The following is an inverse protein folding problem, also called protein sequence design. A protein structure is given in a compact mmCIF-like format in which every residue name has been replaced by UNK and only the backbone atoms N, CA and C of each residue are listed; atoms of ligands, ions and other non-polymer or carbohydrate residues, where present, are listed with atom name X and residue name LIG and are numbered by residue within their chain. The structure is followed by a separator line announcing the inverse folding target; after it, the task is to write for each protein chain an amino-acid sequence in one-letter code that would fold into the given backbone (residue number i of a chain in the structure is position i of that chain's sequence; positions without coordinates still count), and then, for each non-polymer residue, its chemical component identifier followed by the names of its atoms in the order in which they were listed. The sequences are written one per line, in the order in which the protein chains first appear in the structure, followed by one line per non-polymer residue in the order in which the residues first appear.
data_IF_656657437208
#
_entry.id   IF_656657437208
#
_cell.length_a   1.000
_cell.length_b   1.000
_cell.length_c   1.000
_cell.angle_alpha   90.00
_cell.angle_beta   90.00
_cell.angle_gamma   90.00
#
_symmetry.space_group_name_H-M   'P 1'
#
loop_
_entity.id
_entity.type
_entity.pdbx_description
1 polymer ?
#
# COMPACT_ATOMS: atom_id res chain seq x y z
N UNK A 1 42.66 15.71 18.59
CA UNK A 1 41.81 14.59 18.25
C UNK A 1 42.06 13.73 17.15
N UNK A 2 42.09 12.58 17.24
CA UNK A 2 42.47 11.50 16.02
C UNK A 2 41.17 11.06 16.01
N UNK A 3 40.53 10.70 14.90
CA UNK A 3 39.69 9.80 14.38
C UNK A 3 39.79 8.58 14.01
N UNK A 4 39.29 7.56 14.79
CA UNK A 4 39.59 5.99 14.41
C UNK A 4 38.77 5.79 13.30
N UNK A 5 39.31 5.53 12.18
CA UNK A 5 39.41 5.28 10.73
C UNK A 5 38.02 4.02 10.67
N UNK A 6 38.15 3.27 11.81
CA UNK A 6 37.64 1.90 11.41
C UNK A 6 36.15 2.36 12.34
N UNK A 7 35.97 2.93 12.98
CA UNK A 7 34.69 3.73 13.42
C UNK A 7 34.09 4.54 12.55
N UNK A 8 34.87 4.90 11.80
CA UNK A 8 34.23 5.99 10.68
C UNK A 8 33.58 4.93 9.67
N UNK A 9 34.14 3.86 9.23
CA UNK A 9 33.58 2.83 8.38
C UNK A 9 32.51 2.28 8.68
N UNK A 10 32.23 1.77 10.45
CA UNK A 10 30.80 1.33 10.83
C UNK A 10 29.76 2.33 10.39
N UNK A 11 30.30 3.27 11.45
CA UNK A 11 29.00 4.47 11.31
C UNK A 11 28.68 4.57 9.39
N UNK A 12 29.75 4.38 8.44
CA UNK A 12 28.83 4.35 7.18
C UNK A 12 28.41 3.31 6.70
N UNK A 13 28.60 2.59 7.32
CA UNK A 13 27.75 1.06 6.91
C UNK A 13 26.76 1.29 7.56
N UNK A 14 25.87 1.51 9.20
CA UNK A 14 25.28 1.64 9.80
C UNK A 14 23.87 2.80 8.97
N UNK A 15 24.46 4.28 8.33
CA UNK A 15 24.09 4.80 7.62
C UNK A 15 23.44 4.52 6.30
N UNK A 16 24.44 3.50 5.49
CA UNK A 16 24.00 2.85 4.49
C UNK A 16 22.49 1.69 4.53
N UNK A 17 22.83 1.04 5.99
CA UNK A 17 22.00 -0.06 6.06
C UNK A 17 20.80 0.77 6.51
N UNK A 18 20.48 1.74 6.94
CA UNK A 18 19.43 2.45 7.54
C UNK A 18 18.82 3.45 6.38
N UNK A 19 19.46 3.71 5.06
CA UNK A 19 19.00 4.12 3.76
C UNK A 19 18.36 3.18 3.22
N UNK A 20 18.75 1.82 3.06
CA UNK A 20 18.53 0.99 2.39
C UNK A 20 17.24 0.27 2.74
N UNK A 21 17.35 0.23 4.42
CA UNK A 21 15.83 -0.71 4.78
C UNK A 21 14.52 0.78 4.57
N UNK A 22 14.51 1.96 4.83
CA UNK A 22 13.62 2.90 3.91
C UNK A 22 13.34 2.63 2.63
N UNK A 23 14.48 2.17 1.79
CA UNK A 23 14.12 2.42 0.84
C UNK A 23 12.91 1.37 0.33
N UNK A 24 13.73 0.10 1.33
CA UNK A 24 12.79 -1.05 1.39
C UNK A 24 11.24 -1.14 1.88
N UNK A 25 10.98 -0.16 2.75
CA UNK A 25 9.70 0.26 3.58
C UNK A 25 9.05 0.81 2.32
N UNK A 26 9.48 1.95 1.92
CA UNK A 26 9.01 2.41 0.87
C UNK A 26 8.50 2.00 -0.19
N UNK A 27 9.26 1.20 -0.73
CA UNK A 27 8.88 0.13 -2.26
C UNK A 27 8.02 -0.71 -2.04
N UNK A 28 7.73 -1.22 -0.66
CA UNK A 28 6.84 -2.27 -0.08
C UNK A 28 5.53 -1.59 -0.08
N UNK A 29 5.44 -0.10 0.59
CA UNK A 29 4.20 0.31 0.58
C UNK A 29 3.44 0.73 -0.65
N UNK A 30 4.86 1.35 -1.08
CA UNK A 30 4.19 1.79 -2.74
C UNK A 30 4.16 0.27 -3.72
N UNK A 31 4.03 -0.58 -3.68
CA UNK A 31 3.73 -1.85 -4.14
C UNK A 31 2.71 -2.37 -3.65
N UNK A 32 2.30 -2.20 -2.71
CA UNK A 32 0.98 -2.63 -1.26
C UNK A 32 0.07 -1.61 -2.19
N UNK A 33 0.00 -0.28 -2.69
CA UNK A 33 -0.77 0.62 -2.65
C UNK A 33 -1.17 0.22 -4.39
N UNK A 34 -0.53 0.07 -4.96
CA UNK A 34 -0.45 -0.64 -5.97
C UNK A 34 -1.30 -1.81 -6.75
N UNK A 35 -1.06 -2.69 -5.78
CA UNK A 35 -1.73 -4.23 -5.74
C UNK A 35 -3.30 -3.87 -5.14
N UNK A 36 -3.38 -2.47 -4.36
CA UNK A 36 -4.84 -2.71 -3.96
C UNK A 36 -5.72 -1.78 -5.14
N UNK A 37 -5.21 -0.96 -5.98
CA UNK A 37 -5.36 -0.09 -7.29
C UNK A 37 -5.85 -0.88 -7.98
N UNK A 38 -5.52 -2.34 -8.46
CA UNK A 38 -5.02 -3.49 -9.67
C UNK A 38 -6.84 -4.10 -8.65
N UNK A 39 -6.71 -4.04 -7.51
CA UNK A 39 -8.11 -5.25 -7.18
C UNK A 39 -9.34 -4.25 -6.71
N UNK A 40 -9.44 -3.13 -6.85
CA UNK A 40 -10.50 -2.21 -6.32
C UNK A 40 -10.67 -2.24 -8.29
N UNK A 41 -10.05 -2.10 -9.07
CA UNK A 41 -10.48 -2.01 -9.99
C UNK A 41 -10.85 -3.33 -10.92
N UNK A 42 -10.08 -4.23 -10.70
CA UNK A 42 -10.78 -5.41 -10.56
C UNK A 42 -12.32 -6.08 -10.14
N UNK A 43 -12.44 -5.74 -9.16
CA UNK A 43 -13.97 -5.81 -8.38
C UNK A 43 -14.72 -4.74 -8.91
N UNK A 44 -14.38 -3.17 -9.04
CA UNK A 44 -15.39 -3.12 -9.82
C UNK A 44 -15.82 -3.37 -11.14
N UNK A 45 -14.71 -3.57 -12.13
CA UNK A 45 -15.12 -4.94 -13.28
C UNK A 45 -15.95 -5.82 -13.18
N UNK A 46 -16.04 -6.42 -12.19
CA UNK A 46 -16.77 -7.47 -11.44
C UNK A 46 -18.19 -7.21 -11.00
N UNK A 47 -18.19 -5.98 -10.81
CA UNK A 47 -19.72 -5.35 -10.36
C UNK A 47 -19.61 -5.27 -8.80
N UNK A 48 -18.40 -5.55 -8.22
CA UNK A 48 -18.60 -5.33 -6.98
C UNK A 48 -17.85 -3.77 -6.46
N UNK A 49 -18.70 -3.66 -5.20
CA UNK A 49 -18.73 -2.44 -4.45
C UNK A 49 -17.02 -2.47 -3.69
N UNK A 50 -16.28 -1.88 -4.11
CA UNK A 50 -14.80 -1.64 -2.97
C UNK A 50 -15.28 -1.07 -1.82
N UNK A 51 -16.39 -0.20 -1.55
CA UNK A 51 -16.58 0.48 -0.06
C UNK A 51 -17.53 -0.81 0.86
N UNK A 52 -18.61 -1.19 0.39
CA UNK A 52 -19.27 -2.11 1.23
C UNK A 52 -19.28 -3.77 1.13
N UNK A 53 -18.18 -3.68 -0.15
CA UNK A 53 -17.78 -5.41 -0.43
C UNK A 53 -19.14 -6.26 -1.36
N UNK A 54 -19.91 -5.47 -1.52
CA UNK A 54 -21.46 -6.50 -2.32
C UNK A 54 -21.41 -6.27 -3.59
N UNK A 55 -21.62 -7.28 -4.02
CA UNK A 55 -22.17 -7.08 -5.98
C UNK A 55 -23.40 -5.87 -6.45
N UNK A 56 -22.78 -5.08 -7.44
CA UNK A 56 -23.57 -4.31 -7.92
C UNK A 56 -23.76 -4.75 -8.66
N UNK A 57 -25.70 -5.55 -8.89
CA UNK A 57 -26.36 -5.98 -9.85
C UNK A 57 -26.60 -5.07 -11.18
N UNK A 58 -26.47 -5.62 -12.37
CA UNK A 58 -26.55 -4.64 -13.82
C UNK A 58 -27.89 -3.91 -13.76
N UNK A 59 -27.95 -2.68 -13.52
CA UNK A 59 -28.64 -1.35 -13.50
C UNK A 59 -29.18 -1.18 -12.03
N UNK A 60 -28.44 -1.25 -10.94
CA UNK A 60 -28.62 -1.30 -9.92
C UNK A 60 -27.94 0.30 -9.54
N UNK A 61 -28.04 1.30 -9.11
CA UNK A 61 -27.14 2.62 -8.71
C UNK A 61 -26.59 1.73 -7.54
N UNK A 62 -25.10 2.35 -7.56
CA UNK A 62 -24.10 1.77 -6.40
C UNK A 62 -24.54 2.73 -5.09
N UNK A 63 -25.62 3.72 -4.98
CA UNK A 63 -25.83 4.03 -3.84
C UNK A 63 -27.17 2.99 -3.09
N UNK A 64 -27.51 2.46 -3.53
CA UNK A 64 -28.67 1.66 -3.06
C UNK A 64 -27.99 0.30 -2.43
N UNK A 65 -26.93 -0.53 -3.22
CA UNK A 65 -26.18 -1.63 -2.87
C UNK A 65 -25.38 -0.96 -1.55
N UNK A 66 -25.45 0.16 -1.24
CA UNK A 66 -24.42 0.33 -0.04
C UNK A 66 -25.31 0.49 0.94
N UNK A 67 -26.42 1.17 1.11
CA UNK A 67 -27.32 1.39 1.70
C UNK A 67 -27.84 0.60 3.03
N UNK A 68 -28.20 -0.73 2.34
CA UNK A 68 -28.29 -0.93 2.98
C UNK A 68 -27.80 -2.08 4.00
N UNK A 69 -26.20 -1.54 4.52
CA UNK A 69 -25.20 -2.57 5.12
C UNK A 69 -25.26 -1.59 5.89
N UNK A 70 -26.37 -0.67 6.26
CA UNK A 70 -25.72 0.22 8.00
C UNK A 70 -26.72 -0.38 9.07
N UNK A 71 -27.89 -0.69 8.82
CA UNK A 71 -28.61 -1.64 9.56
C UNK A 71 -28.04 -2.99 9.76
#
# INVERSE_FOLDING_TARGET
MKIDPEALMRLSYQQYAAIRDRKRDRFARDLAAEHARYAERTMNLLGFCSHCGRDVLEGERHEQGCRESST
#
